data_IF_168912278780
#
_entry.id   IF_168912278780
#
_cell.length_a   1.000
_cell.length_b   1.000
_cell.length_c   1.000
_cell.angle_alpha   90.00
_cell.angle_beta   90.00
_cell.angle_gamma   90.00
#
_symmetry.space_group_name_H-M   'P 1'
#
loop_
_entity.id
_entity.type
_entity.pdbx_description
1 polymer ?
#
# COMPACT_ATOMS: atom_id res chain seq x y z
N UNK A 1 11.04 -62.95 -11.61
CA UNK A 1 11.49 -61.49 -10.63
C UNK A 1 10.15 -60.62 -10.80
N UNK A 2 9.88 -59.96 -9.77
CA UNK A 2 8.56 -59.77 -9.36
C UNK A 2 8.89 -57.64 -9.66
N UNK A 3 7.72 -57.23 -9.89
CA UNK A 3 7.96 -55.72 -10.47
C UNK A 3 7.96 -54.62 -9.49
N UNK A 4 8.76 -53.15 -9.88
CA UNK A 4 9.09 -52.57 -9.41
C UNK A 4 7.75 -51.72 -9.71
N UNK A 5 7.11 -50.86 -9.26
CA UNK A 5 6.05 -49.86 -8.86
C UNK A 5 5.97 -49.05 -7.50
N UNK A 6 6.14 -47.59 -7.38
CA UNK A 6 6.11 -47.08 -7.11
C UNK A 6 6.57 -46.71 -5.64
N UNK A 7 7.43 -45.34 -5.84
CA UNK A 7 7.17 -44.22 -4.84
C UNK A 7 7.04 -43.33 -5.02
N UNK A 8 5.88 -42.46 -5.35
CA UNK A 8 6.29 -40.80 -5.87
C UNK A 8 4.41 -40.06 -4.79
N UNK A 9 5.38 -40.22 -3.33
CA UNK A 9 4.72 -39.58 -2.33
C UNK A 9 5.13 -37.95 -2.48
N UNK A 10 4.60 -37.38 -3.30
CA UNK A 10 4.63 -35.54 -3.78
C UNK A 10 4.44 -34.99 -2.65
N UNK A 11 6.04 -34.54 -1.37
CA UNK A 11 5.54 -33.98 -0.28
C UNK A 11 5.17 -32.43 -0.52
N UNK A 12 3.57 -32.33 -0.30
CA UNK A 12 3.21 -31.18 -0.35
C UNK A 12 3.73 -29.93 1.06
N UNK A 13 4.88 -30.30 1.29
CA UNK A 13 5.77 -28.96 2.31
C UNK A 13 6.27 -27.56 2.39
N UNK A 14 5.97 -26.63 1.67
CA UNK A 14 6.62 -25.70 0.84
C UNK A 14 5.28 -24.22 0.61
N UNK A 15 4.04 -24.68 2.09
CA UNK A 15 3.50 -23.43 2.07
C UNK A 15 4.40 -22.41 3.26
N UNK A 16 5.92 -22.33 2.87
CA UNK A 16 6.95 -21.34 3.48
C UNK A 16 6.30 -20.09 3.13
N UNK A 17 6.60 -19.45 3.64
CA UNK A 17 6.06 -17.63 3.30
C UNK A 17 7.52 -17.42 2.40
N UNK A 18 6.90 -16.89 1.21
CA UNK A 18 8.10 -16.42 0.52
C UNK A 18 8.58 -15.38 0.68
N UNK A 19 9.99 -15.33 1.42
CA UNK A 19 10.81 -14.17 1.47
C UNK A 19 10.19 -12.60 0.63
N UNK A 20 9.27 -12.10 1.20
CA UNK A 20 8.98 -10.82 0.92
C UNK A 20 10.92 -9.80 0.62
N UNK A 21 10.89 -9.64 -0.55
CA UNK A 21 12.20 -8.81 -0.99
C UNK A 21 12.24 -7.63 0.01
N UNK A 22 13.07 -7.65 0.71
CA UNK A 22 13.01 -5.74 2.04
C UNK A 22 13.06 -4.73 0.92
N UNK A 23 13.00 -4.45 -0.41
CA UNK A 23 12.66 -3.01 -1.06
C UNK A 23 11.12 -2.90 -1.28
N UNK A 24 10.08 -4.33 -0.97
CA UNK A 24 8.87 -3.87 -1.21
C UNK A 24 8.28 -3.65 0.23
N UNK A 25 9.11 -3.87 1.28
CA UNK A 25 8.44 -3.02 2.92
C UNK A 25 8.53 -1.58 2.73
N UNK A 26 6.92 -1.69 3.18
CA UNK A 26 6.58 -0.15 3.52
C UNK A 26 7.27 0.51 4.51
N UNK A 27 8.05 1.98 4.02
CA UNK A 27 8.82 2.69 4.70
C UNK A 27 7.46 4.00 5.10
N UNK A 28 6.49 4.37 5.10
CA UNK A 28 5.70 5.80 4.52
C UNK A 28 4.45 5.16 4.03
N UNK A 29 3.24 5.72 5.23
CA UNK A 29 2.01 6.03 4.94
C UNK A 29 1.03 6.79 5.09
N UNK A 30 0.60 7.39 4.84
CA UNK A 30 -0.92 8.69 5.16
C UNK A 30 -2.12 8.11 4.40
N UNK A 31 -3.03 8.93 5.27
CA UNK A 31 -4.20 8.75 4.88
C UNK A 31 -4.61 9.77 4.33
N UNK A 32 -5.47 9.82 2.98
CA UNK A 32 -5.80 11.38 2.66
C UNK A 32 -7.15 11.27 2.15
N UNK A 33 -8.10 12.47 2.80
CA UNK A 33 -9.58 12.44 2.75
C UNK A 33 -9.84 12.79 1.47
N UNK A 34 -10.34 11.92 0.38
CA UNK A 34 -10.73 11.75 -0.91
C UNK A 34 -12.37 11.63 -1.26
N UNK A 35 -13.28 12.45 0.03
CA UNK A 35 -14.44 12.02 0.37
C UNK A 35 -15.38 12.06 -1.05
N UNK A 36 -15.02 12.52 -2.27
CA UNK A 36 -15.56 13.15 -3.73
C UNK A 36 -14.99 11.94 -4.37
N UNK A 37 -15.89 12.33 -5.23
CA UNK A 37 -15.16 11.58 -7.25
C UNK A 37 -14.32 12.76 -7.72
N UNK A 38 -14.81 14.02 -7.55
CA UNK A 38 -13.91 15.33 -8.03
C UNK A 38 -12.45 15.13 -6.85
N UNK A 39 -12.43 14.73 -5.60
CA UNK A 39 -10.91 14.68 -5.32
C UNK A 39 -10.18 13.39 -5.31
N UNK A 40 -10.96 12.12 -5.74
CA UNK A 40 -10.23 10.88 -6.37
C UNK A 40 -9.77 11.35 -7.82
N UNK A 41 -10.41 12.05 -8.84
CA UNK A 41 -10.29 12.14 -9.80
C UNK A 41 -8.70 13.53 -9.54
N UNK A 42 -8.99 14.43 -8.92
CA UNK A 42 -7.93 15.66 -8.71
C UNK A 42 -6.75 14.44 -8.12
N UNK A 43 -6.72 13.65 -7.53
CA UNK A 43 -5.89 12.54 -6.62
C UNK A 43 -4.85 11.97 -7.44
N UNK A 44 -5.62 11.36 -8.39
CA UNK A 44 -5.53 10.40 -10.01
C UNK A 44 -4.50 11.12 -10.75
N UNK A 45 -4.73 11.94 -11.11
CA UNK A 45 -4.27 13.49 -11.93
C UNK A 45 -2.73 13.70 -11.16
N UNK A 46 -2.63 13.93 -10.03
CA UNK A 46 -1.73 14.89 -9.27
C UNK A 46 -0.70 13.36 -9.44
N UNK A 47 -1.15 11.98 -8.83
CA UNK A 47 -0.01 10.92 -9.00
C UNK A 47 0.33 10.93 -10.22
N UNK A 48 -0.34 11.05 -11.67
CA UNK A 48 -0.13 11.03 -13.00
C UNK A 48 1.27 11.97 -13.52
N UNK A 49 1.04 13.30 -13.03
CA UNK A 49 1.84 14.25 -13.00
C UNK A 49 2.87 14.10 -12.65
N UNK A 50 2.65 13.54 -11.32
CA UNK A 50 4.58 13.28 -10.23
C UNK A 50 4.72 12.32 -10.69
N UNK A 51 4.26 11.27 -11.26
CA UNK A 51 5.19 9.85 -11.73
C UNK A 51 5.35 10.35 -13.24
N UNK A 52 4.87 10.64 -14.00
CA UNK A 52 5.03 11.05 -15.58
C UNK A 52 6.58 11.68 -14.98
N UNK A 53 6.56 13.15 -14.02
CA UNK A 53 7.70 13.73 -14.01
C UNK A 53 9.09 12.93 -14.03
N UNK A 54 9.27 11.69 -13.02
CA UNK A 54 9.92 11.06 -12.93
C UNK A 54 10.59 9.66 -13.52
N UNK A 55 9.59 9.95 -14.80
CA UNK A 55 9.57 8.58 -15.42
C UNK A 55 8.34 6.97 -15.12
N UNK A 56 7.56 6.74 -14.23
CA UNK A 56 6.48 6.53 -13.47
C UNK A 56 5.03 6.67 -14.48
N UNK A 57 4.46 5.68 -14.29
CA UNK A 57 3.12 5.25 -14.69
C UNK A 57 1.91 4.74 -13.66
N UNK A 58 1.13 5.54 -13.79
CA UNK A 58 -0.17 5.05 -12.72
C UNK A 58 -1.54 4.20 -13.46
N UNK A 59 -1.53 3.19 -12.84
CA UNK A 59 -2.41 2.28 -13.00
C UNK A 59 -3.86 2.32 -11.98
N UNK A 60 -5.09 3.11 -12.49
CA UNK A 60 -6.01 3.20 -11.16
C UNK A 60 -7.20 2.36 -11.89
N UNK A 61 -7.74 1.53 -11.10
CA UNK A 61 -8.85 1.05 -11.27
C UNK A 61 -10.30 1.62 -12.02
N UNK A 62 -10.97 1.04 -12.88
CA UNK A 62 -11.87 1.65 -13.54
C UNK A 62 -13.08 1.35 -12.35
N UNK A 63 -14.35 2.03 -12.68
CA UNK A 63 -15.43 1.99 -11.87
C UNK A 63 -15.55 0.27 -12.27
N UNK A 64 -15.51 -0.12 -13.14
CA UNK A 64 -15.90 -1.81 -13.05
C UNK A 64 -15.44 -2.34 -12.83
N UNK A 65 -13.84 -2.51 -12.23
CA UNK A 65 -12.70 -2.95 -11.91
C UNK A 65 -13.24 -2.87 -10.66
N UNK A 66 -13.49 -1.55 -10.01
CA UNK A 66 -13.71 -1.32 -8.46
C UNK A 66 -15.59 -1.82 -8.06
N UNK A 67 -16.20 -2.07 -8.42
CA UNK A 67 -17.84 -2.76 -8.22
C UNK A 67 -17.16 -4.15 -8.29
N UNK A 68 -16.18 -4.48 -9.42
CA UNK A 68 -15.80 -6.34 -8.61
C UNK A 68 -15.42 -6.62 -7.59
N UNK A 69 -13.91 -5.86 -7.33
CA UNK A 69 -13.30 -5.48 -6.36
C UNK A 69 -13.91 -5.44 -4.81
N UNK A 70 -15.22 -5.07 -5.02
CA UNK A 70 -16.16 -4.31 -3.78
C UNK A 70 -17.47 -5.39 -3.75
N UNK A 71 -17.05 -6.80 -4.60
CA UNK A 71 -17.95 -7.77 -3.97
C UNK A 71 -17.39 -8.66 -2.67
N UNK A 72 -16.14 -8.44 -2.60
CA UNK A 72 -15.32 -9.18 -1.61
C UNK A 72 -14.90 -8.31 -0.50
N UNK A 73 -14.53 -6.95 -0.64
CA UNK A 73 -14.29 -5.80 0.31
C UNK A 73 -14.59 -4.68 -0.27
N UNK A 74 -15.43 -4.24 0.30
CA UNK A 74 -16.02 -2.95 -0.51
C UNK A 74 -15.05 -1.82 -0.51
N UNK A 75 -14.45 -0.80 -1.77
CA UNK A 75 -13.65 0.34 -1.66
C UNK A 75 -13.81 1.00 -2.89
N UNK A 76 -13.73 2.27 -3.00
CA UNK A 76 -14.00 2.98 -3.72
C UNK A 76 -12.95 3.91 -4.72
N UNK A 77 -11.40 3.27 -4.24
CA UNK A 77 -10.40 3.73 -4.77
C UNK A 77 -9.06 2.75 -4.84
N UNK A 78 -8.95 2.64 -5.65
CA UNK A 78 -7.64 1.83 -6.03
C UNK A 78 -6.86 2.38 -7.28
N UNK A 79 -5.28 2.96 -6.41
CA UNK A 79 -4.31 3.09 -7.56
C UNK A 79 -2.90 2.67 -7.09
N UNK A 80 -2.38 2.68 -8.08
CA UNK A 80 -1.08 2.31 -7.77
C UNK A 80 -0.05 3.13 -8.67
N UNK A 81 1.51 3.92 -8.31
CA UNK A 81 2.66 3.85 -8.75
C UNK A 81 3.49 3.02 -9.32
N UNK A 82 3.86 2.99 -10.72
CA UNK A 82 4.91 1.92 -10.89
C UNK A 82 5.92 2.22 -11.73
N UNK A 83 7.11 2.06 -11.54
CA UNK A 83 8.29 1.72 -12.87
C UNK A 83 8.69 1.51 -13.18
N UNK A 84 8.88 1.60 -14.80
CA UNK A 84 9.00 0.80 -15.75
C UNK A 84 7.70 0.39 -16.56
N UNK A 85 7.43 -0.67 -17.70
CA UNK A 85 6.53 -0.42 -18.44
C UNK A 85 5.55 -1.97 -18.20
N UNK A 86 6.37 -2.72 -17.12
CA UNK A 86 5.94 -3.68 -17.07
C UNK A 86 5.52 -3.88 -15.74
N UNK A 87 5.70 -3.12 -14.70
CA UNK A 87 5.43 -2.37 -13.50
C UNK A 87 6.50 -3.56 -12.41
N UNK A 88 7.27 -3.29 -13.00
CA UNK A 88 8.53 -3.77 -12.39
C UNK A 88 9.37 -3.50 -10.68
N UNK A 89 8.38 -2.12 -10.54
CA UNK A 89 8.86 -1.80 -9.08
C UNK A 89 7.46 -1.01 -8.88
N UNK A 90 6.78 -1.30 -7.56
CA UNK A 90 6.18 -0.43 -6.73
C UNK A 90 6.13 0.74 -5.71
N UNK A 91 6.20 2.03 -6.15
CA UNK A 91 6.37 3.52 -6.21
C UNK A 91 5.89 3.78 -5.28
N UNK A 92 4.12 3.84 -5.13
CA UNK A 92 3.14 4.05 -4.10
C UNK A 92 1.46 2.85 -4.67
N UNK A 93 1.21 2.50 -3.81
CA UNK A 93 0.08 2.17 -3.48
C UNK A 93 -0.84 2.60 -3.27
N UNK A 94 -2.20 3.07 -3.06
CA UNK A 94 -3.26 3.65 -2.98
C UNK A 94 -4.71 3.62 -2.94
N UNK A 95 -5.08 2.92 -1.84
CA UNK A 95 -6.79 2.43 -1.63
C UNK A 95 -7.34 2.78 -0.51
N UNK A 96 -8.80 2.72 -0.77
CA UNK A 96 -9.20 2.56 0.53
C UNK A 96 -10.07 1.20 0.82
N UNK A 97 -10.97 0.88 2.26
CA UNK A 97 -11.56 0.06 2.66
C UNK A 97 -12.53 0.43 2.84
N UNK A 98 -13.53 -0.91 3.37
CA UNK A 98 -15.02 -0.59 4.14
C UNK A 98 -15.20 0.34 5.10
N UNK A 99 -13.72 -0.04 6.38
CA UNK A 99 -14.27 1.02 7.74
C UNK A 99 -13.43 1.73 7.18
N UNK A 100 -13.38 2.90 6.05
CA UNK A 100 -12.51 4.02 5.68
C UNK A 100 -12.84 4.59 4.00
N UNK A 101 -13.89 4.16 3.99
CA UNK A 101 -14.45 4.68 2.37
C UNK A 101 -14.33 6.30 2.28
N UNK A 102 -13.64 6.31 1.17
CA UNK A 102 -13.56 7.48 0.90
C UNK A 102 -12.22 8.30 2.09
N UNK A 103 -11.68 7.92 2.87
CA UNK A 103 -9.96 8.13 3.12
C UNK A 103 -9.05 7.03 2.77
N UNK A 104 -8.69 7.53 2.04
CA UNK A 104 -7.56 7.08 1.08
C UNK A 104 -6.20 6.94 1.53
N UNK A 105 -5.41 5.41 2.16
CA UNK A 105 -4.54 5.51 2.13
C UNK A 105 -3.37 5.09 1.23
N UNK A 106 -2.84 5.81 1.19
CA UNK A 106 -1.18 5.74 0.37
C UNK A 106 -0.16 5.53 0.54
N UNK A 107 0.47 4.15 0.73
CA UNK A 107 1.75 3.61 1.08
C UNK A 107 2.77 4.13 0.41
N UNK A 108 3.95 3.56 0.53
CA UNK A 108 5.60 4.16 -0.04
C UNK A 108 6.35 2.90 0.46
N UNK A 109 6.73 1.90 -0.39
CA UNK A 109 7.88 1.16 0.02
C UNK A 109 9.11 1.25 -0.37
N UNK A 110 10.18 0.88 0.79
CA UNK A 110 11.58 1.04 0.85
C UNK A 110 11.84 1.55 -1.21
N UNK A 111 11.78 0.27 -1.74
CA UNK A 111 12.38 0.71 -3.47
C UNK A 111 13.46 -0.07 -3.27
N UNK A 112 13.55 -0.88 -4.82
CA UNK A 112 14.95 -0.97 -4.79
C UNK A 112 16.13 -0.53 -5.04
N UNK A 113 15.78 1.16 -5.43
CA UNK A 113 16.88 2.08 -5.48
C UNK A 113 16.10 3.44 -4.24
N UNK A 114 16.37 2.91 -2.78
CA UNK A 114 15.86 3.73 -1.91
C UNK A 114 15.82 5.31 -2.06
N UNK A 115 16.53 6.11 -2.34
CA UNK A 115 17.37 7.41 -2.78
C UNK A 115 16.18 7.65 -3.87
N UNK A 116 15.81 6.94 -5.12
CA UNK A 116 14.98 7.05 -6.12
C UNK A 116 13.47 7.66 -5.49
N UNK A 117 13.21 6.27 -4.44
CA UNK A 117 11.85 6.24 -3.90
C UNK A 117 11.72 7.38 -2.71
N UNK A 118 12.72 7.30 -2.13
CA UNK A 118 12.67 8.66 -1.30
C UNK A 118 12.37 10.28 -2.11
N UNK A 119 12.97 10.39 -3.19
CA UNK A 119 12.81 11.39 -3.85
C UNK A 119 11.34 11.69 -3.87
N UNK A 120 10.87 10.48 -4.88
CA UNK A 120 9.27 10.66 -5.41
C UNK A 120 8.32 10.89 -4.20
N UNK A 121 8.44 10.08 -2.94
CA UNK A 121 7.75 10.27 -1.80
C UNK A 121 7.83 12.13 -1.21
N UNK A 122 8.82 12.33 -1.29
CA UNK A 122 9.40 13.86 -0.82
C UNK A 122 9.23 14.70 -1.72
N UNK A 123 8.62 14.74 -2.63
CA UNK A 123 8.33 15.39 -3.78
C UNK A 123 6.65 15.43 -4.01
N UNK A 124 5.91 14.29 -3.56
CA UNK A 124 4.44 13.87 -3.54
C UNK A 124 3.99 13.99 -2.20
N UNK A 125 4.35 14.11 -1.39
CA UNK A 125 3.36 14.42 -0.34
C UNK A 125 3.32 15.74 -0.02
N UNK A 126 4.32 17.03 0.08
CA UNK A 126 4.32 17.39 0.01
C UNK A 126 2.61 18.36 -0.83
N UNK A 127 2.78 17.99 -1.79
CA UNK A 127 1.53 18.32 -2.88
C UNK A 127 0.00 18.22 -2.08
N UNK A 128 0.34 16.78 -1.93
CA UNK A 128 -1.05 16.02 -1.57
C UNK A 128 -1.58 17.21 -0.39
N UNK A 129 -0.44 17.22 0.84
CA UNK A 129 -0.68 18.08 2.10
C UNK A 129 -1.57 19.48 1.73
N UNK A 130 -0.70 19.77 0.24
CA UNK A 130 -1.27 21.38 -0.34
C UNK A 130 -2.82 21.20 -0.61
N UNK A 131 -3.16 20.64 -0.93
CA UNK A 131 -4.45 20.20 -1.45
C UNK A 131 -5.04 19.53 -1.03
N UNK A 132 -4.95 18.49 0.00
CA UNK A 132 -5.86 17.78 1.23
C UNK A 132 -5.15 17.85 2.39
N UNK A 133 -4.68 19.17 3.28
CA UNK A 133 -4.57 19.45 4.54
C UNK A 133 -4.57 18.58 5.82
N UNK A 134 -6.06 18.02 5.49
CA UNK A 134 -6.07 16.74 6.82
C UNK A 134 -5.35 15.51 6.55
N UNK A 135 -5.02 15.55 5.44
CA UNK A 135 -3.69 14.29 5.32
C UNK A 135 -2.80 14.14 6.78
N UNK A 136 -3.25 12.53 6.77
CA UNK A 136 -2.39 12.22 8.42
C UNK A 136 -1.37 11.13 8.41
N UNK A 137 -0.37 11.79 8.68
CA UNK A 137 0.88 10.38 8.62
C UNK A 137 -0.13 8.80 9.37
N UNK A 138 0.03 7.56 9.06
CA UNK A 138 0.36 6.89 9.20
C UNK A 138 1.44 6.12 10.21
N UNK A 139 1.21 5.13 11.73
CA UNK A 139 2.56 4.84 11.80
C UNK A 139 3.11 3.34 11.06
N UNK A 140 4.23 3.19 10.83
CA UNK A 140 4.91 2.25 9.89
C UNK A 140 5.53 1.32 11.19
N UNK A 141 5.32 -0.10 11.31
CA UNK A 141 5.55 -0.65 12.52
C UNK A 141 6.95 -1.11 11.94
N UNK A 142 7.26 -2.18 13.10
CA UNK A 142 9.27 -2.49 12.47
C UNK A 142 9.11 -4.03 11.28
N UNK A 143 8.33 -4.58 11.29
CA UNK A 143 7.79 -5.38 10.24
C UNK A 143 7.41 -4.53 8.86
N UNK A 144 7.64 -3.58 8.79
CA UNK A 144 6.60 -2.87 7.37
C UNK A 144 5.11 -2.45 7.55
N UNK A 145 4.72 -3.48 8.69
CA UNK A 145 2.75 -3.04 8.69
C UNK A 145 2.34 -2.20 8.93
N UNK A 146 1.25 -1.54 8.16
CA UNK A 146 0.47 -0.53 8.58
C UNK A 146 -0.47 -1.12 10.18
N UNK A 147 -0.56 -0.55 11.01
CA UNK A 147 -1.23 -1.26 11.82
C UNK A 147 -2.93 -1.40 11.39
N UNK A 148 -3.99 -1.99 12.09
CA UNK A 148 -5.74 -1.92 11.94
C UNK A 148 -6.07 -1.01 12.26
N UNK A 149 -7.18 -0.67 11.21
CA UNK A 149 -8.15 0.46 11.49
C UNK A 149 -8.24 0.31 13.00
N UNK A 150 -8.89 -0.60 13.84
CA UNK A 150 -9.40 -0.65 14.95
C UNK A 150 -8.36 -0.04 15.81
N UNK A 151 -6.84 -0.43 15.39
CA UNK A 151 -5.85 -0.16 16.87
C UNK A 151 -5.03 1.67 16.22
N UNK A 152 -5.93 2.06 15.65
CA UNK A 152 -5.05 3.43 15.63
C UNK A 152 -6.17 4.50 16.06
N UNK A 153 -5.23 5.47 16.99
CA UNK A 153 -6.05 6.42 17.66
C UNK A 153 -5.69 7.57 16.52
N UNK A 154 -6.73 8.48 16.24
CA UNK A 154 -6.19 10.35 15.46
C UNK A 154 -5.38 10.81 16.51
N UNK A 155 -4.33 11.75 16.20
CA UNK A 155 -3.98 12.25 16.65
C UNK A 155 -3.42 14.16 16.16
N UNK A 156 -3.03 14.75 16.65
CA UNK A 156 -2.63 15.93 15.74
C UNK A 156 -1.40 15.84 14.93
N UNK A 157 -0.63 15.02 15.08
CA UNK A 157 0.28 14.69 14.36
C UNK A 157 0.27 13.36 13.07
N UNK A 158 -1.03 13.03 13.36
CA UNK A 158 -1.41 11.84 12.51
C UNK A 158 -1.91 10.69 12.97
N UNK A 159 -1.98 9.71 12.92
CA UNK A 159 -2.00 8.56 13.64
C UNK A 159 -1.11 8.22 14.85
N UNK A 160 -1.73 7.37 15.93
CA UNK A 160 -1.01 6.58 16.68
C UNK A 160 -1.68 5.39 16.76
N UNK A 161 -0.35 4.34 17.40
CA UNK A 161 -0.97 3.12 17.75
C UNK A 161 -2.01 2.99 19.26
N UNK A 162 -2.95 2.46 19.48
CA UNK A 162 -3.77 2.49 20.42
C UNK A 162 -2.88 1.63 21.48
N UNK A 163 -2.46 2.31 22.88
CA UNK A 163 -1.59 1.33 23.70
C UNK A 163 -2.09 0.11 24.44
N UNK A 164 -2.90 0.00 24.21
CA UNK A 164 -3.30 -1.52 24.79
C UNK A 164 -3.36 -2.43 23.90
N UNK A 165 -2.97 -2.09 22.22
CA UNK A 165 -3.11 -3.12 21.45
C UNK A 165 -1.30 -3.02 20.64
N UNK A 166 -0.30 -2.03 21.16
CA UNK A 166 0.52 -1.53 20.93
C UNK A 166 1.30 -2.63 20.68
N UNK A 167 1.40 -3.95 22.07
CA UNK A 167 2.11 -5.21 22.18
C UNK A 167 2.00 -6.40 20.99
N UNK A 168 0.84 -5.92 20.08
CA UNK A 168 1.07 -6.77 18.55
C UNK A 168 1.48 -6.47 18.08
N UNK A 169 2.14 -5.09 17.53
CA UNK A 169 2.59 -5.09 16.53
C UNK A 169 4.50 -5.00 17.11
N UNK A 170 5.05 -5.18 18.36
CA UNK A 170 6.42 -5.58 18.45
C UNK A 170 7.39 -6.35 17.76
N UNK A 171 6.76 -7.33 17.24
CA UNK A 171 7.56 -8.25 16.76
C UNK A 171 8.00 -7.83 15.19
N UNK A 172 9.58 -7.55 15.18
CA UNK A 172 9.96 -7.55 14.33
C UNK A 172 10.34 -8.83 12.96
N UNK A 173 8.99 -9.39 12.47
CA UNK A 173 9.57 -10.67 11.25
C UNK A 173 9.45 -11.55 12.07
N UNK A 174 8.55 -12.86 11.98
CA UNK A 174 8.80 -14.21 12.08
C UNK A 174 8.99 -14.55 10.95
#
# INVERSE_FOLDING_TARGET
MRRLILCLTVICTACGVAEQPKWTETIAAYEVPLSTDTDKARFIRLLREEGASQGFHVDAASRGALAIQSEVSPMTFNAAVWRGEEDEELMASAMDFEDRIGRVWISFPLGQDPARSARFREKLVPKIKEFWPATASLPIMPSGAIPLTRDLVRTAAGYSVNPSAAAKYNDARR
#
